data_IF_361880602421
#
_entry.id   IF_361880602421
#
_cell.length_a   1.000
_cell.length_b   1.000
_cell.length_c   1.000
_cell.angle_alpha   90.00
_cell.angle_beta   90.00
_cell.angle_gamma   90.00
#
_symmetry.space_group_name_H-M   'P 1'
#
loop_
_entity.id
_entity.type
_entity.pdbx_description
1 polymer ?
#
# COMPACT_ATOMS: atom_id res chain seq x y z
N UNK A 1 -10.67 -45.89 42.83
CA UNK A 1 -10.15 -46.30 41.83
C UNK A 1 -11.12 -45.58 40.75
N UNK A 2 -10.74 -44.37 40.38
CA UNK A 2 -11.16 -43.80 39.06
C UNK A 2 -10.59 -43.26 38.45
N UNK A 3 -10.03 -43.56 37.41
CA UNK A 3 -9.46 -43.35 36.40
C UNK A 3 -9.66 -42.02 35.69
N UNK A 4 -9.13 -40.55 35.68
CA UNK A 4 -9.61 -39.48 34.84
C UNK A 4 -9.08 -39.91 33.15
N UNK A 5 -9.62 -40.01 32.60
CA UNK A 5 -9.37 -40.31 30.82
C UNK A 5 -9.09 -38.92 30.59
N UNK A 6 -7.82 -38.39 29.99
CA UNK A 6 -7.13 -37.33 29.24
C UNK A 6 -7.50 -37.34 28.09
N UNK A 7 -8.63 -36.37 27.44
CA UNK A 7 -9.08 -36.22 26.45
C UNK A 7 -7.99 -35.26 25.43
N UNK A 8 -7.21 -35.43 24.81
CA UNK A 8 -6.31 -34.18 24.70
C UNK A 8 -6.70 -33.87 23.16
N UNK A 9 -7.66 -32.88 22.57
CA UNK A 9 -8.32 -32.32 21.48
C UNK A 9 -7.19 -31.65 21.33
N UNK A 10 -5.93 -31.62 20.78
CA UNK A 10 -5.59 -30.70 19.85
C UNK A 10 -6.17 -30.87 18.19
N UNK A 11 -7.18 -30.30 18.01
CA UNK A 11 -7.72 -30.25 16.80
C UNK A 11 -7.96 -28.50 17.21
N UNK A 12 -6.95 -28.16 15.59
CA UNK A 12 -7.61 -27.04 14.80
C UNK A 12 -7.12 -26.08 15.49
N UNK A 13 -6.21 -25.59 15.41
CA UNK A 13 -5.40 -24.06 15.52
C UNK A 13 -5.46 -23.40 14.27
N UNK A 14 -4.46 -24.52 13.31
CA UNK A 14 -4.34 -24.13 12.17
C UNK A 14 -5.60 -23.75 11.06
N UNK A 15 -6.67 -24.10 10.77
CA UNK A 15 -8.33 -23.91 10.15
C UNK A 15 -8.23 -22.34 10.28
N UNK A 16 -7.49 -21.30 11.18
CA UNK A 16 -8.30 -19.59 11.19
C UNK A 16 -7.55 -18.66 10.27
N UNK A 17 -6.56 -18.79 9.57
CA UNK A 17 -5.71 -18.22 8.57
C UNK A 17 -6.43 -18.50 7.04
N UNK A 18 -7.21 -17.55 6.61
CA UNK A 18 -7.36 -17.45 5.15
C UNK A 18 -6.71 -16.78 4.69
N UNK A 19 -5.50 -17.91 3.84
CA UNK A 19 -4.68 -16.87 3.14
C UNK A 19 -5.65 -16.29 2.22
N UNK A 20 -5.50 -14.75 2.07
CA UNK A 20 -6.36 -14.06 1.17
C UNK A 20 -5.58 -14.25 -0.36
N UNK A 21 -5.96 -14.69 -1.23
CA UNK A 21 -5.40 -14.86 -2.42
C UNK A 21 -4.47 -12.96 -3.23
N UNK A 22 -3.40 -13.45 -3.32
CA UNK A 22 -2.57 -12.03 -3.50
C UNK A 22 -2.62 -12.03 -4.99
N UNK A 23 -3.50 -11.29 -5.63
CA UNK A 23 -3.88 -11.07 -6.59
C UNK A 23 -2.61 -10.22 -7.67
N UNK A 24 -2.10 -11.09 -8.37
CA UNK A 24 -0.51 -10.58 -8.93
C UNK A 24 -0.98 -9.01 -9.54
N UNK A 25 -2.40 -8.77 -9.89
CA UNK A 25 -2.58 -7.60 -10.83
C UNK A 25 -3.14 -6.53 -9.85
N UNK A 26 -2.68 -6.88 -8.29
CA UNK A 26 -3.17 -5.64 -7.64
C UNK A 26 -2.17 -4.28 -8.04
N UNK A 27 -2.70 -3.31 -8.02
CA UNK A 27 -2.52 -1.74 -8.42
C UNK A 27 -1.55 -1.44 -6.95
N UNK A 28 -0.18 -1.45 -7.34
CA UNK A 28 0.61 -0.79 -5.95
C UNK A 28 0.97 0.47 -6.07
N UNK A 29 0.92 1.08 -4.98
CA UNK A 29 0.76 2.23 -4.31
C UNK A 29 2.03 2.80 -3.20
N UNK A 30 1.67 4.21 -3.55
CA UNK A 30 2.77 4.23 -2.67
C UNK A 30 2.29 5.05 -1.39
N UNK A 31 2.79 5.06 0.23
CA UNK A 31 2.32 4.98 1.04
C UNK A 31 3.65 6.03 1.77
N UNK A 32 3.31 7.30 2.28
CA UNK A 32 4.53 7.96 3.05
C UNK A 32 4.08 8.00 4.41
N UNK A 33 4.79 7.26 5.11
CA UNK A 33 5.42 7.22 6.70
C UNK A 33 5.68 8.39 7.45
N UNK A 34 5.06 8.83 7.88
CA UNK A 34 5.55 10.36 8.46
C UNK A 34 6.56 10.41 9.78
N UNK A 35 6.45 9.15 10.27
CA UNK A 35 7.54 8.86 11.28
C UNK A 35 9.12 8.43 10.20
N UNK A 36 9.13 8.08 9.41
CA UNK A 36 10.44 8.06 8.66
C UNK A 36 10.56 9.30 7.62
N UNK A 37 9.72 10.59 7.32
CA UNK A 37 9.89 11.45 6.08
C UNK A 37 10.55 12.39 7.24
N UNK A 38 11.53 13.07 5.90
CA UNK A 38 12.46 14.14 6.34
C UNK A 38 11.15 15.66 6.99
N UNK A 39 10.40 15.16 5.33
CA UNK A 39 9.58 16.49 5.89
C UNK A 39 8.43 16.51 6.93
N UNK A 40 8.46 15.53 7.73
CA UNK A 40 7.40 15.18 9.13
C UNK A 40 8.15 15.47 9.99
N UNK A 41 9.25 15.19 10.10
CA UNK A 41 10.49 15.63 11.27
C UNK A 41 11.13 16.29 11.08
N UNK A 42 10.72 17.58 10.59
CA UNK A 42 10.80 18.79 11.13
C UNK A 42 11.95 19.48 9.95
N UNK A 43 12.65 18.72 9.16
CA UNK A 43 13.83 18.80 8.06
C UNK A 43 13.08 19.59 6.48
N UNK A 44 13.52 19.84 6.04
CA UNK A 44 13.03 20.33 4.33
C UNK A 44 13.29 19.42 3.47
N UNK A 45 11.77 18.78 2.61
CA UNK A 45 12.21 17.72 1.99
C UNK A 45 11.39 17.41 0.96
N UNK A 46 11.74 17.69 -0.09
CA UNK A 46 10.65 17.98 -1.65
C UNK A 46 10.64 16.87 -2.92
N UNK A 47 11.99 16.10 -2.45
CA UNK A 47 12.39 14.93 -4.02
C UNK A 47 11.30 14.01 -4.28
N UNK A 48 10.46 13.56 -3.55
CA UNK A 48 9.17 12.73 -4.21
C UNK A 48 7.99 13.43 -4.64
N UNK A 49 7.88 14.75 -4.18
CA UNK A 49 7.41 15.56 -5.27
C UNK A 49 7.36 16.22 -6.41
N UNK A 50 8.67 16.34 -6.18
CA UNK A 50 9.17 17.10 -7.72
C UNK A 50 9.33 15.98 -8.69
N UNK A 51 9.83 14.96 -8.41
CA UNK A 51 10.35 13.46 -9.25
C UNK A 51 8.89 13.00 -9.82
N UNK A 52 7.74 12.92 -9.01
CA UNK A 52 7.00 12.06 -9.47
C UNK A 52 6.13 12.59 -10.65
N UNK A 53 6.02 11.96 -11.82
CA UNK A 53 5.50 11.63 -12.83
C UNK A 53 4.02 12.12 -13.40
N UNK A 54 3.37 11.40 -12.76
CA UNK A 54 2.28 12.05 -12.52
C UNK A 54 1.78 12.79 -12.00
N UNK A 55 0.74 13.85 -12.57
CA UNK A 55 0.21 14.98 -11.98
C UNK A 55 -0.85 14.51 -11.09
N UNK A 56 -0.58 15.33 -9.54
CA UNK A 56 -1.21 15.12 -8.38
C UNK A 56 -1.29 14.08 -7.85
N UNK A 57 -0.56 12.97 -8.09
CA UNK A 57 -0.34 12.02 -7.32
C UNK A 57 0.70 12.38 -5.81
N UNK A 58 1.32 12.96 -5.91
CA UNK A 58 1.51 13.56 -4.80
C UNK A 58 1.48 15.37 -4.54
N UNK A 59 0.67 15.38 -3.66
CA UNK A 59 0.82 16.74 -3.14
C UNK A 59 1.84 17.68 -2.24
N UNK A 60 2.22 18.73 -1.66
CA UNK A 60 2.54 18.74 -0.56
C UNK A 60 1.82 20.41 -0.10
N UNK A 61 1.53 19.97 1.19
CA UNK A 61 0.95 21.03 2.38
C UNK A 61 1.62 21.25 3.36
N UNK A 62 1.09 22.93 3.75
CA UNK A 62 2.64 23.29 4.55
C UNK A 62 3.86 22.31 4.46
N UNK A 63 4.77 22.36 3.84
CA UNK A 63 5.51 21.41 3.05
C UNK A 63 6.05 20.22 3.71
N UNK A 64 4.58 19.33 3.75
CA UNK A 64 4.79 17.81 4.20
C UNK A 64 3.76 17.26 2.98
N UNK A 65 4.48 16.12 2.23
CA UNK A 65 4.18 15.47 1.22
C UNK A 65 2.71 14.58 1.49
N UNK A 66 1.93 14.35 0.89
CA UNK A 66 0.95 13.26 0.70
C UNK A 66 0.38 12.60 -0.77
N UNK A 67 0.34 11.39 -1.05
CA UNK A 67 0.35 10.70 -1.97
C UNK A 67 -1.65 10.52 -2.10
N UNK A 68 -1.80 10.94 -3.00
CA UNK A 68 -3.00 10.78 -4.01
C UNK A 68 -3.06 9.68 -4.08
N UNK A 69 -4.08 8.32 -4.02
CA UNK A 69 -4.02 7.09 -4.37
C UNK A 69 -4.89 6.92 -5.54
N UNK A 70 -5.89 7.91 -6.31
CA UNK A 70 -6.69 7.97 -7.19
C UNK A 70 -5.48 8.48 -8.67
N UNK A 71 -4.35 9.14 -8.05
CA UNK A 71 -3.73 9.47 -9.66
C UNK A 71 -1.96 8.67 -9.43
N UNK A 72 -1.97 8.31 -8.59
CA UNK A 72 -0.47 7.56 -8.00
C UNK A 72 -0.85 5.98 -8.92
N UNK A 73 0.23 6.23 -9.75
CA UNK A 73 0.31 5.24 -10.71
C UNK A 73 1.30 3.51 -10.41
N UNK A 74 1.62 4.08 -9.40
CA UNK A 74 2.73 2.88 -9.10
C UNK A 74 4.02 2.63 -9.34
N UNK A 75 4.44 3.65 -9.88
CA UNK A 75 5.71 3.94 -10.77
C UNK A 75 7.01 3.85 -10.30
N UNK A 76 6.85 3.70 -7.98
CA UNK A 76 7.66 3.37 -7.94
C UNK A 76 8.79 4.85 -7.64
N UNK A 77 9.10 5.62 -8.77
CA UNK A 77 9.94 6.77 -8.78
C UNK A 77 10.36 7.56 -7.32
N UNK A 78 9.06 7.33 -6.41
CA UNK A 78 8.79 8.35 -5.17
C UNK A 78 9.72 7.42 -3.79
N UNK A 79 9.59 5.82 -4.14
CA UNK A 79 10.19 5.54 -3.33
C UNK A 79 12.04 5.01 -3.55
N UNK A 80 12.27 5.36 -4.68
CA UNK A 80 14.05 5.04 -5.45
C UNK A 80 14.60 6.13 -4.94
N UNK A 81 14.06 7.48 -4.87
CA UNK A 81 14.69 8.69 -4.39
C UNK A 81 14.75 9.05 -3.19
N UNK A 82 14.03 8.48 -2.37
CA UNK A 82 13.69 8.70 -1.06
C UNK A 82 14.94 8.85 0.04
N UNK A 83 15.64 10.47 0.48
CA UNK A 83 16.64 10.68 0.89
C UNK A 83 16.41 10.01 2.79
N UNK A 84 15.70 9.96 2.97
CA UNK A 84 15.60 9.44 4.58
C UNK A 84 16.17 8.52 4.65
N UNK A 85 16.96 8.82 5.87
CA UNK A 85 17.89 7.35 6.88
C UNK A 85 17.39 5.56 6.60
N UNK A 86 15.99 6.24 7.32
CA UNK A 86 14.89 5.06 6.66
C UNK A 86 14.31 5.50 5.37
N UNK A 87 14.12 4.52 4.79
CA UNK A 87 12.94 5.32 3.43
C UNK A 87 11.55 5.40 4.04
N UNK A 88 10.95 6.35 3.78
CA UNK A 88 9.62 6.95 4.28
C UNK A 88 8.38 6.24 3.55
N UNK A 89 8.99 6.10 2.11
CA UNK A 89 8.10 5.62 1.00
C UNK A 89 7.90 4.36 0.94
N UNK A 90 6.70 3.85 1.35
CA UNK A 90 6.20 2.92 1.36
C UNK A 90 6.11 1.85 0.07
N UNK A 91 5.65 0.71 -0.57
CA UNK A 91 4.43 0.18 -1.40
C UNK A 91 3.83 -0.89 -0.87
N UNK A 92 2.75 -0.62 -0.98
CA UNK A 92 1.59 -1.35 -0.99
C UNK A 92 0.28 -1.63 -1.71
N UNK A 93 0.10 -3.38 -1.97
CA UNK A 93 -1.00 -3.61 -2.75
C UNK A 93 -2.66 -2.69 -2.11
N UNK A 94 -3.11 -2.28 -3.70
CA UNK A 94 -4.02 -1.40 -2.93
C UNK A 94 -5.07 -3.09 -3.37
N UNK A 95 -5.64 -2.99 -1.83
CA UNK A 95 -6.93 -3.75 -1.53
C UNK A 95 -8.19 -3.48 -2.80
N UNK A 96 -9.03 -3.64 -3.68
CA UNK A 96 -10.01 -3.38 -4.32
C UNK A 96 -11.39 -3.20 -3.42
N UNK A 97 -11.67 -2.37 -2.93
CA UNK A 97 -12.44 -2.28 -1.66
C UNK A 97 -13.48 -3.13 -2.74
N UNK A 98 -14.24 -3.76 -1.56
CA UNK A 98 -15.14 -4.69 -1.94
C UNK A 98 -16.58 -4.45 -2.13
N UNK A 99 -17.15 -3.96 -3.75
CA UNK A 99 -18.02 -3.01 -3.64
C UNK A 99 -18.01 -2.08 -4.40
N UNK A 100 -17.12 -2.11 -5.14
CA UNK A 100 -16.79 -0.72 -6.29
C UNK A 100 -16.92 -1.24 -7.54
N UNK A 101 -17.58 -1.68 -8.28
CA UNK A 101 -17.48 -2.48 -9.72
C UNK A 101 -16.55 -1.06 -10.38
N UNK A 102 -15.52 -1.90 -10.90
CA UNK A 102 -14.93 -1.02 -11.88
C UNK A 102 -15.23 -1.40 -13.09
N UNK A 103 -15.67 -0.25 -13.72
CA UNK A 103 -16.21 -0.92 -15.03
C UNK A 103 -14.65 -0.40 -15.66
N UNK A 104 -14.04 -1.55 -16.20
CA UNK A 104 -13.25 -1.48 -17.52
C UNK A 104 -13.63 -1.00 -18.57
N UNK A 105 -13.37 0.50 -19.13
CA UNK A 105 -14.19 0.70 -20.32
C UNK A 105 -12.74 0.20 -21.63
N UNK A 106 -13.07 -1.09 -21.37
CA UNK A 106 -12.55 -1.47 -23.16
C UNK A 106 -13.76 -1.79 -23.67
N UNK A 107 -13.83 -0.30 -24.29
CA UNK A 107 -14.83 -0.35 -26.24
C UNK A 107 -13.37 -0.46 -27.00
N UNK A 108 -13.44 -1.74 -27.14
CA UNK A 108 -12.93 -2.63 -28.77
C UNK A 108 -13.06 -1.88 -29.81
N UNK A 109 -11.97 -1.28 -30.67
CA UNK A 109 -11.70 -1.09 -32.02
C UNK A 109 -12.80 -2.04 -32.72
N UNK A 110 -13.54 -0.93 -33.35
CA UNK A 110 -14.63 -1.06 -34.32
C UNK A 110 -14.49 0.04 -35.37
N UNK A 111 -14.06 -0.14 -36.85
CA UNK A 111 -13.71 0.55 -38.18
C UNK A 111 -12.49 1.46 -37.80
#
# INVERSE_FOLDING_TARGET
MFGLQSENTNSNFEDTIKKVPIDDDAPVLALILDRFCLSYQGSFCSVCSERCPADGAITVEQGKPRVNPDFCTGCKICHDVCPAPKNAVFLVARKPRQGMISQTSNETTAL
#
